data_IF_442922334011
#
_entry.id   IF_442922334011
#
_cell.length_a   1.000
_cell.length_b   1.000
_cell.length_c   1.000
_cell.angle_alpha   90.00
_cell.angle_beta   90.00
_cell.angle_gamma   90.00
#
_symmetry.space_group_name_H-M   'P 1'
#
loop_
_entity.id
_entity.type
_entity.pdbx_description
1 polymer ?
#
# COMPACT_ATOMS: atom_id res chain seq x y z
N UNK A 1 2.45 -6.15 22.68
CA UNK A 1 2.34 -5.03 22.70
C UNK A 1 0.73 -4.64 21.68
N UNK A 2 -0.19 -3.34 22.54
CA UNK A 2 -1.51 -3.06 22.03
C UNK A 2 -0.51 -2.16 20.93
N UNK A 3 -0.98 -2.54 19.70
CA UNK A 3 -0.53 -1.77 18.38
C UNK A 3 -1.77 -0.45 18.33
N UNK A 4 -1.50 0.68 18.32
CA UNK A 4 -2.35 2.44 18.61
C UNK A 4 -3.21 2.59 17.40
N UNK A 5 -2.78 1.92 16.24
CA UNK A 5 -3.32 1.85 15.12
C UNK A 5 -3.70 1.09 14.10
N UNK A 6 -4.54 1.22 13.54
CA UNK A 6 -4.87 0.38 12.23
C UNK A 6 -5.14 0.80 10.62
N UNK A 7 -5.51 0.10 9.93
CA UNK A 7 -6.30 0.67 8.12
C UNK A 7 -6.82 2.16 8.33
N UNK A 8 -7.69 2.34 9.13
CA UNK A 8 -8.61 3.26 9.19
C UNK A 8 -7.97 4.62 9.71
N UNK A 9 -6.28 4.77 9.90
CA UNK A 9 -5.67 5.80 10.54
C UNK A 9 -4.93 6.32 9.31
N UNK A 10 -4.70 4.99 8.04
CA UNK A 10 -4.10 5.65 6.48
C UNK A 10 -4.63 7.07 6.09
N UNK A 11 -6.09 6.99 5.61
CA UNK A 11 -6.94 8.27 4.97
C UNK A 11 -6.85 9.70 5.36
N UNK A 12 -6.64 9.75 6.92
CA UNK A 12 -6.36 11.02 8.09
C UNK A 12 -5.14 11.57 7.84
N UNK A 13 -4.13 10.30 7.99
CA UNK A 13 -2.32 10.85 7.90
C UNK A 13 -2.38 10.95 5.99
N UNK A 14 -2.78 10.49 4.93
CA UNK A 14 -2.69 10.96 3.61
C UNK A 14 -2.93 12.31 3.55
N UNK A 15 -4.44 12.87 3.98
CA UNK A 15 -4.93 13.91 3.96
C UNK A 15 -4.11 14.99 4.90
N UNK A 16 -3.84 14.96 6.10
CA UNK A 16 -2.87 15.31 6.47
C UNK A 16 -1.64 15.99 6.30
N UNK A 17 -0.88 15.25 5.40
CA UNK A 17 0.22 15.87 4.88
C UNK A 17 0.01 16.14 3.35
N UNK A 18 -0.72 15.99 2.66
CA UNK A 18 -1.49 17.00 1.81
C UNK A 18 -1.66 18.22 2.02
N UNK A 19 -2.07 18.71 2.91
CA UNK A 19 -2.87 19.40 3.78
C UNK A 19 -4.51 19.82 3.42
N UNK A 20 -4.71 18.75 3.44
CA UNK A 20 -6.40 18.50 2.93
C UNK A 20 -7.01 18.08 4.20
N UNK A 21 -8.39 18.12 4.44
CA UNK A 21 -9.11 17.61 5.51
C UNK A 21 -9.52 15.95 5.20
N UNK A 22 -9.57 14.90 6.10
CA UNK A 22 -10.36 13.81 5.55
C UNK A 22 -11.23 13.57 5.18
N UNK A 23 -11.45 12.90 4.90
CA UNK A 23 -13.05 12.18 4.26
C UNK A 23 -13.96 12.26 5.70
N UNK A 24 -15.11 12.64 5.42
CA UNK A 24 -16.29 12.84 6.19
C UNK A 24 -16.57 11.62 6.73
N UNK A 25 -16.39 10.61 7.00
CA UNK A 25 -16.79 9.05 7.42
C UNK A 25 -15.26 8.61 7.81
N UNK A 26 -14.06 9.57 8.05
CA UNK A 26 -13.23 9.28 8.59
C UNK A 26 -13.08 8.99 10.16
N UNK A 27 -13.11 7.81 10.93
CA UNK A 27 -13.23 8.39 12.36
C UNK A 27 -12.37 7.47 12.64
N UNK A 28 -10.78 7.80 12.64
CA UNK A 28 -9.23 7.11 13.55
C UNK A 28 -8.46 8.60 13.28
N UNK A 29 -7.34 8.81 14.35
CA UNK A 29 -6.55 9.50 14.24
C UNK A 29 -5.39 9.44 13.66
N UNK A 30 -4.79 10.65 12.77
CA UNK A 30 -3.78 10.36 11.80
C UNK A 30 -2.15 9.73 12.62
N UNK A 31 -1.45 9.06 11.52
CA UNK A 31 -0.21 7.93 12.36
C UNK A 31 0.80 9.64 12.67
N UNK A 32 0.51 9.66 13.72
CA UNK A 32 1.31 10.88 14.50
C UNK A 32 2.52 11.15 13.88
N UNK A 33 3.40 10.05 14.47
CA UNK A 33 4.98 9.72 13.69
C UNK A 33 5.11 9.91 12.22
N UNK A 34 4.17 9.46 11.40
CA UNK A 34 4.30 9.79 9.85
C UNK A 34 4.04 10.97 9.71
N UNK A 35 3.11 11.89 10.08
CA UNK A 35 2.79 13.41 9.69
C UNK A 35 3.65 13.93 10.52
N UNK A 36 4.10 13.95 11.76
CA UNK A 36 5.10 15.11 12.66
C UNK A 36 6.43 14.28 11.56
N UNK A 37 7.18 13.51 11.20
CA UNK A 37 8.64 13.29 10.17
C UNK A 37 8.25 13.72 8.99
N UNK A 38 7.56 13.40 8.04
CA UNK A 38 6.80 13.80 6.96
C UNK A 38 6.70 15.14 6.47
N UNK A 39 6.36 15.63 7.31
CA UNK A 39 5.80 17.25 7.42
C UNK A 39 4.41 17.51 6.19
N UNK A 40 3.87 18.72 6.22
CA UNK A 40 3.25 18.81 4.83
C UNK A 40 3.83 18.77 3.82
N UNK A 41 3.11 18.18 2.22
CA UNK A 41 3.95 17.91 0.94
C UNK A 41 3.08 18.11 0.21
N UNK A 42 3.27 18.82 -0.68
CA UNK A 42 2.48 19.06 -2.19
C UNK A 42 2.61 17.61 -3.04
N UNK A 43 3.42 16.66 -3.03
CA UNK A 43 3.58 15.18 -3.07
C UNK A 43 3.33 14.36 -2.58
N UNK A 44 2.67 13.00 -2.32
CA UNK A 44 2.97 11.99 -1.69
C UNK A 44 2.71 10.53 -2.70
N UNK A 45 3.48 9.62 -2.52
CA UNK A 45 3.39 8.52 -3.11
C UNK A 45 2.64 7.83 -2.34
N UNK A 46 1.56 6.40 -2.21
CA UNK A 46 1.17 5.48 -1.54
C UNK A 46 1.75 4.15 -1.98
N UNK A 47 2.35 3.38 -1.92
CA UNK A 47 2.50 2.16 -2.46
C UNK A 47 2.16 0.93 -1.75
N UNK A 48 1.02 -0.10 -2.19
CA UNK A 48 0.80 -1.30 -1.42
C UNK A 48 1.39 -2.54 -2.24
N UNK A 49 2.21 -3.27 -1.23
CA UNK A 49 2.49 -4.42 -1.36
C UNK A 49 1.30 -5.51 -1.04
N UNK A 50 0.69 -6.08 -1.85
CA UNK A 50 -0.55 -6.66 -1.23
C UNK A 50 0.28 -8.20 -0.46
N UNK A 51 -0.54 -8.21 0.56
CA UNK A 51 -0.31 -9.86 1.56
C UNK A 51 1.27 -9.57 1.96
N UNK A 52 1.87 -8.42 1.81
CA UNK A 52 3.21 -8.44 2.81
C UNK A 52 3.21 -7.94 4.22
N UNK A 53 2.50 -9.24 4.99
CA UNK A 53 2.48 -8.62 6.42
C UNK A 53 4.08 -8.82 6.67
N UNK A 54 3.81 -8.95 8.33
CA UNK A 54 5.35 -8.71 8.82
C UNK A 54 6.05 -9.80 9.13
N UNK A 55 5.05 -11.44 9.39
CA UNK A 55 5.80 -12.14 8.74
C UNK A 55 6.20 -12.77 8.11
N UNK A 56 5.76 -12.20 6.34
CA UNK A 56 6.45 -12.29 5.29
C UNK A 56 7.51 -11.79 5.08
N UNK A 57 7.55 -10.11 5.55
CA UNK A 57 8.77 -9.55 5.41
C UNK A 57 9.90 -10.08 6.06
N UNK A 58 9.68 -10.50 7.42
CA UNK A 58 10.68 -10.90 8.29
C UNK A 58 10.86 -12.33 7.66
N UNK A 59 10.43 -13.28 6.86
CA UNK A 59 11.01 -14.26 6.20
C UNK A 59 12.17 -14.24 5.02
N UNK A 60 11.61 -13.18 4.73
CA UNK A 60 12.53 -12.60 3.03
C UNK A 60 13.10 -11.52 3.44
N UNK A 61 13.19 -10.85 4.57
CA UNK A 61 14.24 -9.62 5.28
C UNK A 61 15.85 -9.84 4.26
N UNK A 62 16.09 -10.73 3.73
CA UNK A 62 17.74 -10.40 3.14
C UNK A 62 17.26 -10.01 1.63
N UNK A 63 16.49 -10.43 1.18
CA UNK A 63 15.42 -10.01 -0.53
C UNK A 63 14.95 -8.51 -0.12
N UNK A 64 15.00 -7.89 0.15
CA UNK A 64 14.24 -6.78 0.82
C UNK A 64 15.03 -5.43 1.55
N UNK A 65 16.20 -5.26 0.44
CA UNK A 65 16.86 -4.11 0.72
C UNK A 65 16.81 -2.37 0.58
N UNK A 66 15.85 -2.56 -0.07
CA UNK A 66 15.18 -1.24 -0.68
C UNK A 66 14.09 -0.98 0.99
N UNK A 67 13.15 -1.95 1.34
CA UNK A 67 11.89 -1.55 2.06
C UNK A 67 13.32 -1.89 3.81
N UNK A 68 13.90 -2.53 3.76
CA UNK A 68 14.90 -2.49 4.67
C UNK A 68 15.32 -1.03 5.22
N UNK A 69 15.77 -0.42 4.28
CA UNK A 69 16.35 0.54 4.21
C UNK A 69 15.52 2.32 4.47
N UNK A 70 14.42 1.93 4.21
CA UNK A 70 13.60 2.82 4.76
C UNK A 70 13.01 1.91 6.25
N UNK A 71 12.87 0.85 6.60
CA UNK A 71 12.97 0.69 8.24
C UNK A 71 13.72 0.90 8.72
N UNK A 72 14.38 1.08 8.47
CA UNK A 72 15.79 1.46 9.40
C UNK A 72 15.97 2.52 9.86
N UNK A 73 14.88 3.83 9.09
CA UNK A 73 14.70 5.01 9.62
C UNK A 73 13.18 5.33 10.33
N UNK A 74 11.97 5.03 9.48
CA UNK A 74 10.86 4.85 9.64
C UNK A 74 10.14 3.55 10.08
N UNK A 75 9.61 3.07 11.03
CA UNK A 75 8.72 1.93 10.82
C UNK A 75 7.34 2.07 12.10
N UNK A 76 6.36 1.53 11.23
CA UNK A 76 5.24 1.31 12.00
C UNK A 76 5.09 -0.07 11.78
N UNK A 77 4.23 -0.74 12.86
CA UNK A 77 3.14 -1.79 12.48
C UNK A 77 1.53 -1.47 12.86
N UNK A 78 1.27 -1.99 11.36
CA UNK A 78 -0.42 -1.40 11.61
C UNK A 78 -0.92 -2.69 11.71
N UNK A 79 -2.58 -2.81 12.35
CA UNK A 79 -3.28 -3.45 12.32
C UNK A 79 -4.42 -3.60 11.18
N UNK A 80 -4.36 -4.51 10.41
CA UNK A 80 -5.37 -4.84 8.95
C UNK A 80 -6.97 -4.49 9.91
N UNK A 81 -8.45 -4.07 9.00
CA UNK A 81 -8.95 -4.26 9.64
C UNK A 81 -9.70 -6.10 9.32
N UNK A 82 -10.82 -6.18 9.58
CA UNK A 82 -11.82 -7.53 9.29
C UNK A 82 -12.60 -7.63 8.44
N UNK A 83 -12.55 -8.66 7.47
CA UNK A 83 -11.66 -9.75 7.19
C UNK A 83 -10.42 -8.99 7.04
N UNK A 84 -9.86 -9.99 6.91
CA UNK A 84 -8.45 -9.10 6.21
C UNK A 84 -8.24 -9.76 4.83
N UNK A 85 -8.91 -9.37 4.01
CA UNK A 85 -8.83 -9.02 2.49
C UNK A 85 -8.64 -8.13 1.88
N UNK A 86 -8.14 -7.94 0.63
CA UNK A 86 -7.81 -6.69 -0.12
C UNK A 86 -9.02 -5.79 -0.19
N UNK A 87 -10.23 -5.88 -0.37
CA UNK A 87 -10.96 -4.91 -0.83
C UNK A 87 -11.67 -3.94 0.55
N UNK A 88 -11.70 -5.11 1.29
CA UNK A 88 -11.84 -4.59 2.48
C UNK A 88 -10.86 -3.43 3.41
N UNK A 89 -9.98 -3.79 3.36
CA UNK A 89 -8.61 -3.21 3.39
C UNK A 89 -8.22 -1.88 2.72
N UNK A 90 -8.72 -1.91 1.16
CA UNK A 90 -8.56 -0.86 0.65
C UNK A 90 -9.43 0.54 0.74
N UNK A 91 -11.27 -0.05 1.18
CA UNK A 91 -11.83 0.57 1.10
C UNK A 91 -11.70 1.66 2.44
N UNK A 92 -11.14 0.76 3.52
CA UNK A 92 -11.15 1.02 4.83
C UNK A 92 -9.51 2.37 4.70
N UNK A 93 -8.73 2.07 3.47
CA UNK A 93 -7.16 2.90 3.41
C UNK A 93 -7.95 4.08 3.00
N UNK A 94 -8.95 4.15 1.95
CA UNK A 94 -9.46 5.23 1.22
C UNK A 94 -10.46 6.12 2.22
N UNK A 95 -11.41 5.76 2.70
CA UNK A 95 -12.09 6.43 3.70
C UNK A 95 -11.77 6.46 5.02
N UNK A 96 -10.67 5.61 5.58
CA UNK A 96 -10.53 6.17 6.47
C UNK A 96 -11.46 5.63 7.93
N UNK A 97 -12.71 5.04 6.89
CA UNK A 97 -14.31 4.18 7.99
C UNK A 97 -13.55 2.59 8.21
N UNK A 98 -14.58 2.28 9.00
CA UNK A 98 -14.24 0.53 9.28
C UNK A 98 -15.42 -0.25 8.22
N UNK A 99 -15.06 -1.24 8.42
CA UNK A 99 -15.93 -2.32 7.64
C UNK A 99 -17.54 -2.20 8.05
N UNK A 100 -17.96 -2.30 8.89
CA UNK A 100 -19.39 -1.80 9.08
C UNK A 100 -19.98 -0.63 8.88
N UNK A 101 -19.03 0.67 8.27
CA UNK A 101 -19.40 2.10 7.99
C UNK A 101 -19.48 1.81 6.37
N UNK A 102 -18.66 1.52 5.48
CA UNK A 102 -18.18 1.39 3.97
C UNK A 102 -19.11 -0.01 3.65
N UNK A 103 -19.01 -1.19 4.49
CA UNK A 103 -19.99 -1.92 3.94
C UNK A 103 -19.20 -2.64 2.37
N UNK A 104 -17.93 -2.78 2.74
CA UNK A 104 -17.36 -3.47 1.47
C UNK A 104 -17.03 -4.79 2.00
N UNK A 105 -17.48 -5.83 1.04
CA UNK A 105 -16.79 -7.18 1.46
C UNK A 105 -16.47 -8.26 0.32
N UNK A 106 -16.57 -7.44 -0.94
CA UNK A 106 -15.67 -7.89 -2.05
C UNK A 106 -15.57 -6.79 -3.05
N UNK A 107 -14.31 -6.91 -4.25
CA UNK A 107 -13.97 -5.94 -4.99
C UNK A 107 -14.86 -5.50 -6.21
N UNK A 108 -15.98 -5.91 -6.25
CA UNK A 108 -17.19 -6.16 -7.35
C UNK A 108 -18.28 -5.00 -7.14
N UNK A 109 -18.60 -4.48 -5.23
CA UNK A 109 -19.44 -3.61 -4.57
C UNK A 109 -18.73 -2.36 -4.88
N UNK A 110 -19.71 -1.46 -4.63
CA UNK A 110 -19.73 -0.13 -4.91
C UNK A 110 -19.35 0.65 -3.89
N UNK A 111 -18.21 1.22 -3.40
CA UNK A 111 -17.71 2.06 -2.76
C UNK A 111 -18.05 3.46 -2.95
N UNK A 112 -19.56 3.54 -1.78
CA UNK A 112 -20.24 4.82 -1.92
C UNK A 112 -19.87 6.07 -0.98
N UNK A 113 -19.07 5.87 -0.35
CA UNK A 113 -17.97 6.61 0.70
C UNK A 113 -17.46 7.60 0.21
N UNK A 114 -17.49 8.78 0.25
CA UNK A 114 -16.22 9.81 0.25
C UNK A 114 -14.96 9.56 0.18
N UNK A 115 -14.05 9.46 -0.33
CA UNK A 115 -12.89 9.05 -0.52
C UNK A 115 -11.55 9.83 -0.30
N UNK A 116 -10.21 9.25 -0.33
CA UNK A 116 -9.10 10.47 -0.34
C UNK A 116 -8.81 11.11 -1.75
N UNK A 117 -9.42 10.20 -2.95
CA UNK A 117 -9.52 11.37 -4.30
C UNK A 117 -10.75 11.98 -4.75
N UNK A 118 -11.94 11.67 -3.72
CA UNK A 118 -12.95 12.63 -3.74
C UNK A 118 -12.64 14.04 -2.85
N UNK A 119 -12.23 14.09 -1.76
CA UNK A 119 -11.40 15.51 -1.24
C UNK A 119 -10.50 16.04 -1.81
N UNK A 120 -9.34 15.17 -2.50
CA UNK A 120 -8.39 15.84 -2.96
C UNK A 120 -9.29 16.77 -4.93
N UNK A 121 -9.86 16.09 -5.26
CA UNK A 121 -10.62 16.65 -6.23
C UNK A 121 -11.29 17.50 -6.13
N UNK A 122 -12.14 18.17 -4.96
CA UNK A 122 -12.60 19.20 -4.07
C UNK A 122 -11.49 20.36 -3.84
N UNK A 123 -10.55 20.13 -3.30
CA UNK A 123 -9.49 21.18 -3.33
C UNK A 123 -8.39 21.20 -4.89
N UNK A 124 -9.01 21.00 -5.24
CA UNK A 124 -8.51 21.00 -6.96
C UNK A 124 -6.71 20.47 -7.25
N UNK A 125 -6.53 19.67 -6.50
CA UNK A 125 -5.16 18.30 -6.25
C UNK A 125 -5.81 17.43 -7.85
N UNK A 126 -4.32 17.03 -7.98
CA UNK A 126 -4.64 16.24 -9.43
C UNK A 126 -3.88 14.35 -8.57
N UNK A 127 -5.16 13.66 -9.14
CA UNK A 127 -4.64 12.03 -8.48
C UNK A 127 -4.27 11.27 -9.54
N UNK A 128 -3.46 10.04 -9.35
CA UNK A 128 -3.65 8.75 -10.10
C UNK A 128 -4.03 7.67 -9.22
N UNK A 129 -3.70 6.39 -9.98
CA UNK A 129 -3.55 5.13 -9.92
C UNK A 129 -2.50 4.44 -10.53
N UNK A 130 -2.03 3.56 -10.31
CA UNK A 130 -1.60 2.44 -10.71
C UNK A 130 -1.70 1.11 -10.41
N UNK A 131 -2.35 -0.05 -10.82
CA UNK A 131 -2.68 -1.31 -10.66
C UNK A 131 -3.52 -2.33 -11.49
N UNK A 132 -3.23 -3.52 -11.61
CA UNK A 132 -4.05 -4.05 -12.55
C UNK A 132 -5.02 -4.18 -12.61
N UNK A 133 -5.73 -4.80 -14.17
CA UNK A 133 -7.04 -4.03 -14.47
C UNK A 133 -8.47 -5.02 -13.46
N UNK A 134 -7.69 -6.41 -12.68
CA UNK A 134 -8.79 -7.22 -11.80
C UNK A 134 -8.22 -6.85 -10.42
N UNK A 135 -7.44 -6.31 -10.06
CA UNK A 135 -7.13 -5.79 -8.99
C UNK A 135 -8.16 -5.11 -7.62
N UNK A 136 -7.99 -5.13 -6.53
CA UNK A 136 -9.09 -4.48 -5.73
C UNK A 136 -8.72 -2.69 -5.94
N UNK A 137 -7.52 -2.15 -5.85
CA UNK A 137 -7.17 -0.44 -6.51
C UNK A 137 -7.64 -0.47 -8.12
N UNK A 138 -7.55 -2.03 -9.29
CA UNK A 138 -7.93 -1.24 -10.34
C UNK A 138 -9.70 -0.92 -10.50
N UNK A 139 -10.28 -1.94 -9.33
CA UNK A 139 -11.96 -2.08 -9.74
C UNK A 139 -12.39 -1.05 -9.07
N UNK A 140 -12.35 -1.27 -7.61
CA UNK A 140 -13.01 -0.62 -6.37
C UNK A 140 -12.52 0.78 -6.47
N UNK A 141 -11.67 1.29 -6.89
CA UNK A 141 -10.79 2.52 -6.44
C UNK A 141 -10.11 3.56 -7.41
N UNK A 142 -9.93 3.01 -8.69
CA UNK A 142 -9.11 3.60 -9.69
C UNK A 142 -10.13 4.69 -10.06
N UNK A 143 -11.50 4.13 -10.33
CA UNK A 143 -12.57 4.90 -10.93
C UNK A 143 -12.49 6.14 -10.07
N UNK A 144 -12.32 6.54 -8.83
CA UNK A 144 -12.18 7.45 -8.36
C UNK A 144 -10.88 8.58 -8.68
N UNK A 145 -9.82 8.32 -8.92
CA UNK A 145 -8.48 9.15 -9.68
C UNK A 145 -8.81 9.61 -11.00
N UNK A 146 -8.12 10.76 -10.76
CA UNK A 146 -8.32 12.03 -11.95
C UNK A 146 -7.59 11.09 -13.21
N UNK A 147 -6.60 10.22 -12.97
CA UNK A 147 -5.75 8.94 -13.77
C UNK A 147 -5.13 8.17 -13.59
N UNK A 148 -6.88 7.18 -13.74
CA UNK A 148 -6.31 6.01 -13.64
C UNK A 148 -4.85 5.19 -14.41
N UNK A 149 -4.40 4.76 -13.65
CA UNK A 149 -3.51 3.58 -14.81
C UNK A 149 -3.98 2.07 -14.76
N UNK A 150 -4.37 1.79 -15.72
CA UNK A 150 -4.41 0.62 -15.20
C UNK A 150 -3.61 -0.66 -16.50
N UNK A 151 -2.88 -1.50 -15.86
CA UNK A 151 -2.21 -2.79 -16.16
C UNK A 151 -2.90 -3.42 -16.99
N UNK A 152 -3.08 -3.87 -18.18
CA UNK A 152 -3.39 -4.85 -19.25
C UNK A 152 -2.88 -5.96 -19.28
N UNK A 153 -1.50 -5.99 -19.51
CA UNK A 153 -0.75 -7.20 -19.36
C UNK A 153 -1.24 -8.11 -18.18
N UNK A 154 -1.44 -7.68 -16.60
CA UNK A 154 -1.64 -8.14 -15.20
C UNK A 154 -0.57 -8.35 -14.79
N UNK A 155 0.52 -7.66 -15.26
CA UNK A 155 2.28 -7.41 -13.96
C UNK A 155 2.32 -6.95 -13.31
N UNK A 156 3.58 -7.04 -12.45
CA UNK A 156 3.87 -5.62 -11.35
C UNK A 156 4.42 -4.59 -12.38
N UNK A 157 5.44 -5.08 -13.71
CA UNK A 157 6.33 -4.23 -13.99
C UNK A 157 5.45 -3.84 -15.07
N UNK A 158 4.30 -3.63 -15.72
CA UNK A 158 3.69 -2.68 -16.11
C UNK A 158 2.95 -1.90 -15.09
N UNK A 159 2.56 -2.07 -13.92
CA UNK A 159 2.16 -1.49 -12.34
C UNK A 159 3.18 -0.42 -12.48
N UNK A 160 4.58 -1.05 -12.17
CA UNK A 160 5.58 0.17 -11.83
C UNK A 160 5.77 0.80 -13.07
N UNK A 161 5.97 0.57 -14.68
CA UNK A 161 5.55 1.90 -15.89
C UNK A 161 4.54 2.78 -15.62
N UNK A 162 3.45 2.28 -15.21
CA UNK A 162 2.85 3.52 -14.90
C UNK A 162 2.64 4.01 -14.23
N UNK A 163 3.25 3.82 -12.74
CA UNK A 163 3.87 4.43 -12.03
C UNK A 163 4.96 5.46 -11.71
N UNK A 164 5.46 5.08 -12.53
CA UNK A 164 6.74 6.10 -12.62
C UNK A 164 6.74 6.78 -13.88
N UNK A 165 5.86 6.89 -14.95
CA UNK A 165 4.72 7.34 -15.82
C UNK A 165 4.35 8.64 -14.66
N UNK A 166 3.17 8.32 -13.83
CA UNK A 166 2.49 9.17 -12.89
C UNK A 166 3.41 10.22 -12.28
N UNK A 167 4.25 9.87 -11.72
CA UNK A 167 5.36 10.23 -10.85
C UNK A 167 5.86 11.66 -11.58
N UNK A 168 6.37 11.20 -13.04
CA UNK A 168 6.96 12.33 -13.90
C UNK A 168 5.83 13.30 -14.50
N UNK A 169 4.40 12.72 -14.47
CA UNK A 169 3.34 14.10 -14.80
C UNK A 169 3.47 14.44 -13.58
N UNK A 170 4.11 14.76 -12.49
CA UNK A 170 4.02 15.57 -11.56
C UNK A 170 2.44 15.50 -10.60
N UNK A 171 1.71 14.27 -10.23
CA UNK A 171 0.35 13.98 -9.85
C UNK A 171 0.47 14.46 -8.05
N UNK A 172 -0.53 14.77 -7.58
CA UNK A 172 -0.24 15.44 -6.16
C UNK A 172 -0.06 14.21 -5.19
N UNK A 173 -1.37 13.17 -5.48
CA UNK A 173 -1.48 11.89 -5.11
C UNK A 173 -1.34 10.80 -6.17
N UNK A 174 -0.48 9.65 -6.14
CA UNK A 174 -0.22 8.63 -6.45
C UNK A 174 -0.22 7.52 -5.66
N UNK A 175 -1.28 6.68 -5.83
CA UNK A 175 -1.74 5.13 -5.00
C UNK A 175 -1.48 3.92 -5.87
N UNK A 176 -0.71 2.82 -5.54
CA UNK A 176 0.12 2.19 -6.20
C UNK A 176 -0.32 0.60 -5.52
N UNK A 177 -0.48 -0.76 -5.46
CA UNK A 177 -0.89 -2.10 -5.79
C UNK A 177 0.14 -2.81 -6.71
N UNK A 178 0.82 -3.59 -5.88
CA UNK A 178 1.74 -4.41 -6.53
C UNK A 178 1.13 -5.83 -5.51
N UNK A 179 1.17 -6.75 -7.08
CA UNK A 179 0.13 -7.43 -6.12
C UNK A 179 0.86 -9.26 -6.25
N UNK A 180 2.28 -9.72 -6.81
CA UNK A 180 3.15 -10.84 -7.21
C UNK A 180 3.08 -11.50 -5.74
N UNK A 181 3.04 -10.48 -4.38
CA UNK A 181 3.46 -11.07 -3.55
C UNK A 181 2.59 -11.78 -3.07
N UNK A 182 0.77 -11.76 -3.30
CA UNK A 182 -0.28 -12.27 -2.90
C UNK A 182 -0.23 -13.47 -3.65
N UNK A 183 -0.14 -13.21 -5.11
CA UNK A 183 -0.52 -13.93 -5.83
C UNK A 183 0.08 -15.64 -5.82
N UNK A 184 1.40 -15.16 -5.68
CA UNK A 184 2.61 -16.25 -5.32
C UNK A 184 2.57 -16.96 -3.94
N UNK A 185 2.18 -15.94 -3.06
CA UNK A 185 1.77 -16.53 -1.69
C UNK A 185 0.56 -17.62 -1.78
N UNK A 186 -0.59 -16.90 -2.62
CA UNK A 186 -1.69 -18.15 -2.81
C UNK A 186 -1.31 -19.28 -3.70
N UNK A 187 -0.49 -19.18 -4.68
CA UNK A 187 -0.15 -20.34 -5.22
C UNK A 187 1.07 -21.53 -4.52
N UNK A 188 1.72 -20.87 -3.99
CA UNK A 188 3.01 -21.83 -3.21
C UNK A 188 3.29 -21.62 -1.61
N UNK A 189 2.60 -20.46 -0.93
CA UNK A 189 2.82 -20.34 0.07
C UNK A 189 3.47 -18.66 0.16
N UNK A 190 3.54 -18.30 1.23
CA UNK A 190 4.05 -16.88 1.60
C UNK A 190 5.46 -16.70 1.90
N UNK A 191 6.19 -17.75 2.09
CA UNK A 191 7.18 -18.62 3.11
C UNK A 191 8.26 -19.41 1.90
N UNK A 192 7.45 -20.01 0.86
CA UNK A 192 7.95 -20.31 -0.13
C UNK A 192 9.10 -20.05 -1.11
N UNK A 193 10.12 -20.65 -1.73
CA UNK A 193 11.06 -19.97 -2.42
C UNK A 193 10.63 -19.25 -3.86
N UNK A 194 9.15 -19.47 -4.29
CA UNK A 194 8.41 -18.40 -5.30
C UNK A 194 8.11 -17.08 -4.26
N UNK A 195 7.52 -17.84 -3.33
CA UNK A 195 6.59 -16.42 -2.39
C UNK A 195 8.11 -15.60 -1.75
N UNK A 196 8.92 -15.91 -1.69
CA UNK A 196 10.27 -14.97 -1.78
C UNK A 196 10.48 -14.40 -2.46
N UNK A 197 10.71 -15.01 -3.51
CA UNK A 197 10.65 -14.40 -5.06
C UNK A 197 10.19 -12.87 -5.00
N UNK A 198 8.67 -13.87 -4.97
CA UNK A 198 7.82 -12.12 -5.14
C UNK A 198 8.18 -11.31 -4.17
N UNK A 199 8.26 -11.28 -3.31
CA UNK A 199 9.03 -10.42 -2.32
C UNK A 199 9.96 -9.77 -3.16
N UNK A 200 11.07 -10.33 -3.14
CA UNK A 200 12.30 -9.71 -4.00
C UNK A 200 12.04 -8.78 -5.06
N UNK A 201 11.19 -9.31 -6.05
CA UNK A 201 10.89 -8.57 -7.32
C UNK A 201 10.18 -7.25 -6.60
N UNK A 202 8.71 -7.30 -5.94
CA UNK A 202 8.89 -6.27 -5.15
C UNK A 202 9.08 -4.85 -4.57
N UNK A 203 10.59 -5.70 -3.87
CA UNK A 203 11.67 -4.63 -3.47
C UNK A 203 12.26 -4.31 -4.80
N UNK A 204 12.15 -4.81 -5.86
CA UNK A 204 13.35 -4.52 -7.09
C UNK A 204 12.29 -3.39 -7.37
N UNK A 205 10.67 -3.30 -7.24
CA UNK A 205 10.04 -2.90 -8.34
C UNK A 205 9.77 -1.58 -7.03
N UNK A 206 9.38 -1.51 -6.01
CA UNK A 206 10.09 -0.20 -4.66
C UNK A 206 11.46 0.41 -4.98
N UNK A 207 12.31 0.05 -5.22
CA UNK A 207 13.41 0.38 -5.82
C UNK A 207 13.31 1.83 -6.85
N UNK A 208 12.74 1.30 -7.68
CA UNK A 208 12.56 1.92 -9.09
C UNK A 208 11.73 3.62 -8.99
N UNK A 209 10.46 2.62 -7.98
CA UNK A 209 9.34 3.81 -7.94
C UNK A 209 10.10 5.29 -6.68
N UNK A 210 10.85 4.47 -6.03
CA UNK A 210 11.37 5.63 -4.69
C UNK A 210 12.54 6.58 -4.65
N UNK A 211 13.24 5.40 -6.13
CA UNK A 211 14.00 6.26 -6.90
C UNK A 211 13.71 7.68 -7.43
N UNK A 212 13.06 7.49 -8.28
CA UNK A 212 11.57 8.29 -9.07
C UNK A 212 11.06 9.45 -8.58
N UNK A 213 10.47 8.75 -7.32
CA UNK A 213 9.92 9.73 -6.21
C UNK A 213 10.70 10.65 -5.46
N UNK A 214 11.96 10.61 -5.19
CA UNK A 214 12.86 11.09 -4.49
C UNK A 214 12.92 12.08 -5.76
N UNK A 215 13.27 11.70 -7.05
CA UNK A 215 13.92 12.78 -8.47
C UNK A 215 12.74 13.83 -8.10
N UNK A 216 11.60 13.55 -8.28
CA UNK A 216 10.25 14.17 -8.35
C UNK A 216 9.84 14.78 -6.91
N UNK A 217 10.31 14.86 -5.85
CA UNK A 217 9.66 15.88 -4.80
C UNK A 217 9.40 15.01 -3.96
N UNK A 218 8.75 13.85 -4.39
CA UNK A 218 7.30 12.98 -3.37
C UNK A 218 7.88 12.28 -2.06
N UNK A 219 7.09 12.50 -0.94
CA UNK A 219 7.62 11.72 0.31
C UNK A 219 7.14 10.21 -0.58
N UNK A 220 7.15 9.47 0.06
CA UNK A 220 6.74 8.04 -0.11
C UNK A 220 6.43 7.55 1.32
N UNK A 221 5.33 6.71 1.56
CA UNK A 221 4.67 6.03 2.39
C UNK A 221 4.62 4.15 1.65
N UNK A 222 4.97 3.71 2.07
CA UNK A 222 5.18 1.87 1.80
C UNK A 222 4.10 1.05 2.60
N UNK A 223 3.31 0.32 2.46
CA UNK A 223 2.99 -0.63 3.47
C UNK A 223 2.18 -1.86 3.00
N UNK A 224 1.17 -2.66 3.17
CA UNK A 224 0.81 -3.51 2.92
C UNK A 224 -0.71 -3.41 3.65
N UNK A 225 -1.65 -4.15 2.90
CA UNK A 225 -3.29 -4.07 3.04
C UNK A 225 -3.60 -5.19 4.24
N UNK A 226 -2.86 -6.52 4.10
CA UNK A 226 -2.71 -7.36 5.03
C UNK A 226 -1.79 -8.69 5.20
N UNK A 227 -1.59 -9.21 5.40
CA UNK A 227 -0.68 -10.53 5.41
C UNK A 227 -0.96 -11.94 5.24
N UNK A 228 -0.51 -12.95 4.94
CA UNK A 228 -0.78 -13.84 4.50
C UNK A 228 0.20 -15.00 5.56
N UNK A 229 -0.57 -16.55 5.66
CA UNK A 229 -0.29 -17.88 6.48
C UNK A 229 -0.13 -18.42 5.38
N UNK A 230 0.54 -19.83 5.58
CA UNK A 230 0.75 -20.63 5.12
C UNK A 230 -0.05 -21.61 5.21
N UNK A 231 -0.67 -22.50 4.21
CA UNK A 231 -1.45 -24.05 4.29
C UNK A 231 -1.25 -24.71 3.58
N UNK A 232 -1.74 -26.32 4.04
CA UNK A 232 -1.26 -27.04 3.46
C UNK A 232 -2.98 -27.72 2.50
N UNK A 233 -3.00 -28.12 1.71
CA UNK A 233 -3.83 -28.61 0.95
C UNK A 233 -3.78 -29.79 0.90
N UNK A 234 -5.35 -30.31 0.48
CA UNK A 234 -5.88 -31.67 0.78
C UNK A 234 -4.85 -32.41 -0.37
N UNK A 235 -4.84 -31.78 -1.35
CA UNK A 235 -3.41 -32.53 -2.31
C UNK A 235 -1.68 -33.17 -1.72
N UNK A 236 -1.75 -32.24 -0.59
CA UNK A 236 -0.21 -32.30 0.28
C UNK A 236 0.35 -31.01 -0.65
N UNK A 237 0.13 -30.26 -1.50
CA UNK A 237 1.29 -28.88 -1.63
C UNK A 237 0.82 -27.85 -0.72
N UNK A 238 1.46 -27.23 -0.95
CA UNK A 238 1.87 -25.82 0.07
C UNK A 238 1.33 -25.04 -0.63
N UNK A 239 0.50 -23.38 0.32
CA UNK A 239 -0.34 -22.83 -0.74
C UNK A 239 -0.38 -21.39 0.76
N UNK A 240 -1.20 -20.28 0.51
CA UNK A 240 -1.47 -19.58 1.70
C UNK A 240 -2.47 -19.00 1.16
N UNK A 241 -3.42 -18.65 2.17
CA UNK A 241 -4.33 -17.51 2.21
C UNK A 241 -4.54 -16.78 3.91
N UNK A 242 -4.91 -15.74 3.95
CA UNK A 242 -5.80 -14.90 4.40
C UNK A 242 -7.21 -14.40 4.78
N UNK A 243 -7.66 -13.67 5.49
CA UNK A 243 -8.98 -13.14 5.91
C UNK A 243 -9.10 -13.37 7.07
N UNK A 244 -8.09 -13.88 8.36
CA UNK A 244 -8.63 -14.61 9.38
C UNK A 244 -7.95 -13.64 10.63
N UNK A 245 -8.00 -14.17 11.76
CA UNK A 245 -7.47 -13.44 13.10
C UNK A 245 -6.14 -13.95 12.90
N UNK A 246 -5.71 -14.82 12.25
CA UNK A 246 -4.05 -15.05 12.52
C UNK A 246 -2.80 -13.70 12.40
N UNK A 247 -2.08 -14.07 13.54
CA UNK A 247 -0.83 -12.44 13.79
C UNK A 247 -0.57 -12.50 12.11
N UNK A 248 -0.22 -13.49 11.42
CA UNK A 248 -0.03 -12.93 10.32
C UNK A 248 -0.26 -12.89 8.88
N UNK A 249 -2.03 -12.61 9.58
CA UNK A 249 -2.66 -11.96 8.43
C UNK A 249 -3.24 -10.55 8.79
N UNK A 250 -2.96 -10.35 9.97
CA UNK A 250 -3.59 -8.80 10.94
C UNK A 250 -2.27 -8.16 10.70
N UNK A 251 -1.14 -8.53 11.31
CA UNK A 251 0.05 -7.28 11.06
C UNK A 251 0.94 -6.85 10.18
N UNK A 252 0.72 -5.91 9.71
CA UNK A 252 1.62 -5.18 8.55
C UNK A 252 2.21 -4.38 8.83
N UNK A 253 3.61 -4.24 7.96
CA UNK A 253 4.39 -3.12 8.34
C UNK A 253 4.22 -1.98 7.52
N UNK A 254 4.43 -1.04 7.81
CA UNK A 254 4.47 0.67 7.54
C UNK A 254 5.93 0.97 7.36
N UNK A 255 6.29 1.91 6.41
CA UNK A 255 7.34 2.52 6.39
C UNK A 255 7.59 3.43 5.38
N UNK A 256 7.78 4.42 5.51
CA UNK A 256 7.88 6.18 5.07
C UNK A 256 9.34 7.01 5.09
N UNK A 257 9.64 7.79 4.18
CA UNK A 257 10.28 9.05 3.85
C UNK A 257 10.34 9.97 3.12
N UNK A 258 10.84 11.07 3.38
CA UNK A 258 11.01 12.50 2.91
C UNK A 258 11.78 12.05 1.72
N UNK A 259 11.52 13.07 0.32
CA UNK A 259 12.46 12.62 -0.90
C UNK A 259 14.22 12.85 -0.18
N UNK A 260 14.38 13.41 0.74
CA UNK A 260 16.13 13.50 1.13
C UNK A 260 16.16 12.62 2.10
N UNK A 261 15.46 11.43 2.87
CA UNK A 261 15.57 10.11 3.62
C UNK A 261 15.47 8.95 2.72
N UNK A 262 15.11 9.26 1.91
CA UNK A 262 15.04 8.25 0.87
C UNK A 262 16.26 8.33 0.12
N UNK A 263 16.43 9.40 -0.51
CA UNK A 263 18.11 9.66 -1.21
C UNK A 263 19.11 8.64 -0.59
N UNK A 264 18.98 9.25 0.74
CA UNK A 264 20.13 9.40 1.95
C UNK A 264 20.14 7.56 2.49
N UNK A 265 18.76 6.92 1.91
CA UNK A 265 18.66 5.59 2.84
C UNK A 265 19.08 4.50 1.25
N UNK A 266 18.96 4.98 -0.33
CA UNK A 266 19.55 4.54 -1.01
C UNK A 266 20.75 4.51 -1.44
N UNK A 267 21.36 5.57 -0.77
CA UNK A 267 22.83 6.31 -1.21
C UNK A 267 22.88 6.52 -2.94
N UNK A 268 21.68 7.18 -3.50
CA UNK A 268 21.29 7.57 -4.67
C UNK A 268 22.03 9.00 -4.57
N UNK A 269 23.09 9.10 -5.40
CA UNK A 269 24.06 10.71 -5.88
C UNK A 269 23.32 11.51 -6.27
N UNK A 270 23.11 12.98 -6.28
CA UNK A 270 23.22 13.82 -7.31
C UNK A 270 22.79 13.59 -8.66
#
# INVERSE_FOLDING_TARGET
>A
MSMRYDMRSLAPTVCRILGVRPPGSADAEPLVEVVDSMGERERLAVVVIDAFGVSTWMAARLETPTFNAMANRHLLHLRSVMPTITPVNFATMLTGAGPDVHGIRDRTEELKLETVFDVLREDGAASATAARALSSLGILVSPFADRPGIAESNTDDEVTALALEALGKGVDLLWVQLLDVDDEGHAHGPQSIRGIAAVKRADDHLLEMAVRAQEEDYGVIVLADHGQHAILREDGSEGGTHGTYADEDVYVPLVWGTPQEIRGALGVSK
#
